data_IF_236198481513
#
_entry.id   IF_236198481513
#
_cell.length_a   1.000
_cell.length_b   1.000
_cell.length_c   1.000
_cell.angle_alpha   90.00
_cell.angle_beta   90.00
_cell.angle_gamma   90.00
#
_symmetry.space_group_name_H-M   'P 1'
#
loop_
_entity.id
_entity.type
_entity.pdbx_description
1 polymer ?
#
# COMPACT_ATOMS: atom_id res chain seq x y z
N UNK A 1 -41.62 -5.39 -33.16
CA UNK A 1 -41.47 -6.41 -32.08
C UNK A 1 -42.03 -7.89 -32.88
N UNK A 2 -41.01 -8.65 -33.35
CA UNK A 2 -40.15 -9.97 -33.56
C UNK A 2 -40.83 -11.00 -32.35
N UNK A 3 -41.48 -11.89 -31.95
CA UNK A 3 -41.33 -12.84 -31.10
C UNK A 3 -40.11 -12.87 -30.16
N UNK A 4 -38.73 -12.98 -31.26
CA UNK A 4 -37.36 -12.84 -30.29
C UNK A 4 -36.68 -11.77 -30.34
N UNK A 5 -37.92 -10.51 -30.11
CA UNK A 5 -37.40 -9.50 -29.88
C UNK A 5 -37.81 -8.84 -28.70
N UNK A 6 -37.23 -7.95 -28.00
CA UNK A 6 -37.40 -7.48 -26.66
C UNK A 6 -36.65 -5.54 -26.57
N UNK A 7 -37.60 -4.60 -26.64
CA UNK A 7 -37.10 -3.33 -26.45
C UNK A 7 -37.02 -2.99 -24.78
N UNK A 8 -36.28 -2.88 -24.89
CA UNK A 8 -35.47 -2.41 -23.17
C UNK A 8 -35.60 -1.21 -22.78
N UNK A 9 -36.62 0.04 -22.80
CA UNK A 9 -36.19 1.32 -22.52
C UNK A 9 -35.93 1.46 -20.74
N UNK A 10 -34.84 2.43 -21.09
CA UNK A 10 -34.31 3.43 -19.53
C UNK A 10 -34.40 4.91 -19.49
N UNK A 11 -35.44 5.67 -18.93
CA UNK A 11 -35.16 6.90 -18.59
C UNK A 11 -34.57 7.44 -17.44
N UNK A 12 -33.45 8.25 -17.66
CA UNK A 12 -33.14 8.67 -16.65
C UNK A 12 -33.45 10.33 -16.51
N UNK A 13 -33.45 10.47 -15.23
CA UNK A 13 -34.09 12.16 -14.90
C UNK A 13 -33.59 12.34 -13.23
N UNK A 14 -32.26 12.56 -13.63
CA UNK A 14 -31.90 13.15 -12.49
C UNK A 14 -30.99 14.81 -12.83
N UNK A 15 -31.77 15.66 -12.10
CA UNK A 15 -30.96 17.01 -12.78
C UNK A 15 -30.20 17.68 -12.30
N UNK A 16 -29.51 17.06 -10.88
CA UNK A 16 -28.33 17.11 -10.61
C UNK A 16 -27.19 16.52 -11.40
N UNK A 17 -27.26 15.75 -11.96
CA UNK A 17 -26.32 15.08 -13.17
C UNK A 17 -26.47 15.55 -14.44
N UNK A 18 -27.44 15.74 -14.91
CA UNK A 18 -28.43 16.09 -16.31
C UNK A 18 -28.67 17.53 -16.37
N UNK A 19 -28.54 17.91 -17.70
CA UNK A 19 -29.54 19.19 -18.04
C UNK A 19 -30.74 19.21 -18.58
N UNK A 20 -31.37 17.92 -19.11
CA UNK A 20 -32.78 17.44 -19.02
C UNK A 20 -32.59 15.59 -19.13
N UNK A 21 -33.95 15.33 -19.07
CA UNK A 21 -34.27 14.12 -18.89
C UNK A 21 -33.62 13.44 -20.30
N UNK A 22 -33.79 12.08 -20.04
CA UNK A 22 -33.25 11.47 -21.85
C UNK A 22 -33.39 9.58 -21.38
N UNK A 23 -33.62 9.54 -22.40
CA UNK A 23 -33.88 7.88 -22.47
C UNK A 23 -33.05 7.34 -23.06
N UNK A 24 -32.72 6.12 -23.32
CA UNK A 24 -32.02 5.26 -23.85
C UNK A 24 -32.95 3.80 -24.30
N UNK A 25 -32.84 3.61 -25.12
CA UNK A 25 -33.48 2.23 -25.93
C UNK A 25 -32.31 1.31 -26.42
N UNK A 26 -32.72 -0.07 -25.92
CA UNK A 26 -31.89 -1.14 -25.86
C UNK A 26 -32.42 -2.21 -26.82
N UNK A 27 -32.57 -2.41 -27.92
CA UNK A 27 -33.09 -3.62 -28.40
C UNK A 27 -32.12 -4.83 -27.78
N UNK A 28 -32.93 -5.62 -27.50
CA UNK A 28 -32.51 -7.20 -26.79
C UNK A 28 -33.58 -8.36 -28.09
N UNK A 29 -32.41 -8.78 -28.32
CA UNK A 29 -32.42 -10.07 -29.10
C UNK A 29 -32.38 -11.64 -28.49
N UNK A 30 -33.73 -12.07 -27.94
CA UNK A 30 -33.33 -13.22 -27.70
C UNK A 30 -32.35 -14.59 -28.29
N UNK A 31 -31.44 -14.70 -27.33
CA UNK A 31 -30.30 -15.86 -27.53
C UNK A 31 -29.95 -16.85 -27.16
N UNK A 32 -30.66 -18.23 -26.87
CA UNK A 32 -31.18 -19.62 -26.26
C UNK A 32 -29.83 -19.89 -25.52
N UNK A 33 -28.41 -19.62 -26.55
CA UNK A 33 -27.37 -19.75 -26.31
C UNK A 33 -26.27 -19.03 -25.40
N UNK A 34 -26.51 -17.93 -25.44
CA UNK A 34 -26.01 -17.24 -24.77
C UNK A 34 -25.66 -17.66 -23.23
N UNK A 35 -24.03 -17.62 -23.35
CA UNK A 35 -23.41 -18.28 -21.84
C UNK A 35 -22.94 -17.06 -21.86
N UNK A 36 -23.41 -16.37 -20.55
CA UNK A 36 -22.82 -15.21 -19.42
C UNK A 36 -21.29 -15.49 -18.97
N UNK A 37 -20.54 -15.70 -20.01
CA UNK A 37 -19.12 -16.07 -19.51
C UNK A 37 -18.62 -15.00 -18.19
N UNK A 38 -18.29 -15.66 -17.36
CA UNK A 38 -18.26 -14.93 -16.28
C UNK A 38 -16.37 -14.09 -16.07
N UNK A 39 -16.31 -12.87 -16.28
CA UNK A 39 -15.20 -12.34 -16.03
C UNK A 39 -14.55 -12.92 -15.32
N UNK A 40 -14.29 -13.98 -14.60
CA UNK A 40 -13.87 -14.20 -13.06
C UNK A 40 -12.76 -14.91 -13.78
N UNK A 41 -12.13 -16.11 -15.09
CA UNK A 41 -11.35 -15.76 -15.60
C UNK A 41 -10.41 -15.17 -16.41
N UNK A 42 -9.91 -14.14 -15.53
CA UNK A 42 -8.44 -13.30 -15.60
C UNK A 42 -7.61 -13.90 -15.02
N UNK A 43 -7.22 -15.07 -15.76
CA UNK A 43 -5.81 -15.76 -15.75
C UNK A 43 -4.79 -14.90 -15.85
N UNK A 44 -3.98 -14.68 -14.52
CA UNK A 44 -2.97 -13.16 -14.29
C UNK A 44 -3.43 -12.60 -13.23
N UNK A 45 -4.37 -13.10 -12.44
CA UNK A 45 -4.06 -12.04 -10.74
C UNK A 45 -2.36 -12.34 -10.21
N UNK A 46 -1.46 -11.97 -11.38
CA UNK A 46 -0.19 -11.56 -10.29
C UNK A 46 -0.03 -10.37 -9.41
N UNK A 47 -1.15 -9.49 -8.74
CA UNK A 47 -1.21 -8.77 -8.38
C UNK A 47 -1.08 -9.05 -6.81
N UNK A 48 -1.72 -10.15 -6.39
CA UNK A 48 -1.41 -10.89 -5.15
C UNK A 48 -0.34 -11.38 -5.06
N UNK A 49 0.40 -12.09 -5.67
CA UNK A 49 1.60 -12.67 -5.94
C UNK A 49 3.19 -11.86 -5.67
N UNK A 50 2.96 -10.85 -6.65
CA UNK A 50 3.29 -9.50 -6.94
C UNK A 50 3.49 -8.67 -5.06
N UNK A 51 2.21 -8.79 -4.55
CA UNK A 51 2.09 -7.81 -3.45
C UNK A 51 2.84 -8.71 -2.09
N UNK A 52 2.54 -9.83 -2.05
CA UNK A 52 3.22 -11.15 -1.12
C UNK A 52 4.65 -10.64 -1.43
N UNK A 53 5.38 -10.93 -2.73
CA UNK A 53 6.67 -10.77 -2.82
C UNK A 53 7.55 -9.70 -2.44
N UNK A 54 6.92 -8.78 -2.83
CA UNK A 54 7.09 -6.79 -2.65
C UNK A 54 7.10 -6.87 -0.94
N UNK A 55 6.00 -7.51 0.00
CA UNK A 55 5.87 -7.26 1.08
C UNK A 55 7.01 -8.27 1.81
N UNK A 56 7.52 -9.02 1.45
CA UNK A 56 8.52 -9.98 1.85
C UNK A 56 9.64 -9.79 1.56
N UNK A 57 10.51 -8.66 0.72
CA UNK A 57 11.30 -7.95 0.45
C UNK A 57 11.60 -6.62 0.89
N UNK A 58 10.38 -6.17 1.19
CA UNK A 58 10.95 -5.17 2.20
C UNK A 58 11.52 -5.85 3.60
N UNK A 59 10.53 -6.35 4.50
CA UNK A 59 10.96 -7.11 6.02
C UNK A 59 12.02 -7.27 5.92
N UNK A 60 12.96 -8.08 4.36
CA UNK A 60 14.00 -8.82 4.49
C UNK A 60 15.34 -7.53 4.38
N UNK A 61 15.07 -6.77 4.20
CA UNK A 61 15.69 -4.97 3.31
C UNK A 61 15.61 -4.37 4.89
N UNK A 62 14.36 -4.52 5.62
CA UNK A 62 14.22 -3.72 7.01
C UNK A 62 14.80 -4.58 8.10
N UNK A 63 15.01 -5.75 7.97
CA UNK A 63 15.93 -6.52 8.98
C UNK A 63 17.27 -6.61 8.63
N UNK A 64 17.48 -6.61 7.62
CA UNK A 64 18.73 -5.85 7.51
C UNK A 64 19.44 -4.61 7.68
N UNK A 65 19.19 -3.88 7.17
CA UNK A 65 19.08 -2.41 7.51
C UNK A 65 19.15 -2.11 9.13
N UNK A 66 17.99 -2.70 9.84
CA UNK A 66 18.21 -2.42 11.67
C UNK A 66 19.09 -3.76 11.70
N UNK A 67 19.81 -4.61 11.25
CA UNK A 67 21.18 -5.66 12.09
C UNK A 67 22.14 -4.49 12.25
N UNK A 68 22.28 -4.07 10.49
CA UNK A 68 23.36 -2.88 10.54
C UNK A 68 23.44 -1.86 11.00
N UNK A 69 22.02 -0.93 11.46
CA UNK A 69 22.45 0.42 12.16
C UNK A 69 22.44 -0.28 13.38
N UNK A 70 22.23 -1.71 14.17
CA UNK A 70 22.49 -2.27 15.42
C UNK A 70 23.58 -2.54 15.94
N UNK A 71 24.74 -2.62 14.57
CA UNK A 71 25.83 -2.74 15.09
C UNK A 71 26.77 -1.77 14.91
N UNK A 72 26.07 -0.55 13.95
CA UNK A 72 27.15 0.91 13.69
C UNK A 72 26.89 1.43 15.14
N UNK A 73 25.92 1.26 15.80
CA UNK A 73 25.24 2.52 17.20
C UNK A 73 25.69 1.46 17.98
N UNK A 74 26.23 -0.02 18.35
CA UNK A 74 26.55 -0.79 19.56
C UNK A 74 27.25 0.24 20.33
N UNK A 75 28.84 0.61 20.23
CA UNK A 75 29.83 0.85 21.08
C UNK A 75 28.98 2.53 21.80
N UNK A 76 28.30 3.30 21.02
CA UNK A 76 27.49 4.44 21.20
C UNK A 76 26.53 4.12 22.32
N UNK A 77 25.59 2.99 22.34
CA UNK A 77 24.95 2.66 23.39
C UNK A 77 25.04 1.81 24.45
N UNK A 78 26.15 0.82 23.75
CA UNK A 78 26.58 0.83 25.14
C UNK A 78 27.80 1.82 26.39
N UNK A 79 27.98 2.96 25.25
CA UNK A 79 28.41 4.28 26.48
C UNK A 79 27.43 4.75 27.22
N UNK A 80 26.38 4.46 26.32
CA UNK A 80 25.02 5.56 27.14
C UNK A 80 24.66 4.75 28.00
N UNK A 81 24.45 3.44 28.01
CA UNK A 81 24.07 2.37 28.99
C UNK A 81 25.50 2.55 30.17
N UNK A 82 26.67 2.41 29.85
CA UNK A 82 27.45 2.74 31.26
C UNK A 82 27.08 3.92 31.85
N UNK A 83 27.24 5.59 30.89
CA UNK A 83 26.55 6.59 31.56
C UNK A 83 25.40 6.64 32.27
N UNK A 84 24.26 5.55 31.89
CA UNK A 84 22.91 5.56 33.02
C UNK A 84 23.62 4.88 34.18
N UNK A 85 24.01 3.48 33.94
CA UNK A 85 24.27 2.83 35.45
C UNK A 85 25.46 3.62 36.23
N UNK A 86 26.65 4.74 35.85
CA UNK A 86 26.96 5.61 36.57
C UNK A 86 25.93 6.50 37.06
N UNK A 87 24.73 6.85 36.18
CA UNK A 87 23.80 8.08 37.32
C UNK A 87 23.15 6.91 38.04
N UNK A 88 22.51 5.75 37.70
CA UNK A 88 21.86 5.07 38.40
C UNK A 88 22.60 5.23 40.19
N UNK A 89 23.99 5.09 39.85
CA UNK A 89 24.60 4.58 41.58
C UNK A 89 24.90 5.86 42.30
N UNK A 90 25.10 7.07 41.47
CA UNK A 90 25.57 8.08 42.26
C UNK A 90 24.31 9.59 41.92
N UNK A 91 23.32 9.36 41.39
CA UNK A 91 22.38 10.29 41.30
C UNK A 91 22.37 11.80 40.93
N UNK A 92 23.84 11.69 39.88
CA UNK A 92 24.55 12.92 39.19
C UNK A 92 24.78 12.16 37.17
N UNK A 93 24.65 13.58 36.57
CA UNK A 93 24.78 13.32 35.34
C UNK A 93 26.48 14.30 35.09
N UNK A 94 27.34 13.59 34.00
CA UNK A 94 28.68 14.11 33.49
C UNK A 94 27.77 14.74 32.59
N UNK A 95 28.47 16.10 32.36
CA UNK A 95 28.76 16.45 31.04
C UNK A 95 28.94 16.24 29.75
N UNK A 96 28.00 16.09 29.02
CA UNK A 96 28.03 15.68 27.57
C UNK A 96 29.19 16.56 26.72
N UNK A 97 30.02 16.25 26.16
CA UNK A 97 30.67 16.57 25.54
C UNK A 97 30.37 16.74 23.57
N UNK A 98 30.02 17.89 23.52
CA UNK A 98 28.83 17.85 21.94
C UNK A 98 30.07 18.78 21.12
N UNK A 99 30.76 17.34 20.76
CA UNK A 99 31.52 17.37 19.43
C UNK A 99 30.61 17.00 17.83
N UNK A 100 30.41 17.84 17.62
CA UNK A 100 29.54 17.81 16.17
C UNK A 100 29.72 16.53 15.02
N UNK A 101 29.38 15.52 14.96
CA UNK A 101 29.07 14.77 14.18
C UNK A 101 30.11 15.01 12.35
N UNK A 102 31.09 14.99 12.20
CA UNK A 102 31.76 15.20 10.93
C UNK A 102 30.89 14.76 9.80
N UNK A 103 29.91 15.50 9.02
CA UNK A 103 29.34 15.41 8.17
C UNK A 103 30.46 14.85 7.12
N UNK A 104 30.66 13.71 6.26
CA UNK A 104 31.10 13.49 5.62
C UNK A 104 30.30 14.17 4.21
N UNK A 105 30.81 14.80 3.37
CA UNK A 105 30.65 15.67 2.34
C UNK A 105 30.52 14.38 0.77
N UNK A 106 31.11 13.67 0.96
CA UNK A 106 31.07 12.58 -0.59
C UNK A 106 30.07 11.16 -0.50
N UNK A 107 28.87 11.40 0.70
CA UNK A 107 28.44 10.40 0.45
C UNK A 107 26.86 10.92 0.49
#
# INVERSE_FOLDING_TARGET
MGPDQLEYGLTTDDPSVYVEPFTVLRPMMLDNDFLMLQSGCHEGNYGMPNILSAGRADEDYAMRAALEAAELRRPQIEAMKARTAEWQRTGTVAAVDDQPAEVNPDR
#
